data_IF_728840202446
#
_entry.id   IF_728840202446
#
_cell.length_a   1.000
_cell.length_b   1.000
_cell.length_c   1.000
_cell.angle_alpha   90.00
_cell.angle_beta   90.00
_cell.angle_gamma   90.00
#
_symmetry.space_group_name_H-M   'P 1'
#
loop_
_entity.id
_entity.type
_entity.pdbx_description
1 polymer ?
#
# COMPACT_ATOMS: atom_id res chain seq x y z
N UNK A 1 -38.31 -20.84 32.65
CA UNK A 1 -36.51 -21.13 32.27
C UNK A 1 -36.67 -19.43 34.07
N UNK A 2 -36.21 -19.96 35.00
CA UNK A 2 -36.23 -19.27 36.38
C UNK A 2 -35.35 -18.07 35.91
N UNK A 3 -36.15 -16.69 36.93
CA UNK A 3 -35.56 -15.78 36.45
C UNK A 3 -33.80 -15.30 37.19
N UNK A 4 -33.34 -16.52 38.01
CA UNK A 4 -32.04 -16.66 38.44
C UNK A 4 -30.84 -16.96 37.40
N UNK A 5 -31.15 -17.30 36.08
CA UNK A 5 -30.62 -17.47 35.23
C UNK A 5 -30.26 -16.57 34.33
N UNK A 6 -31.15 -15.90 34.52
CA UNK A 6 -31.31 -14.56 33.88
C UNK A 6 -30.23 -13.32 34.24
N UNK A 7 -30.69 -13.62 35.37
CA UNK A 7 -29.63 -12.32 36.56
C UNK A 7 -27.80 -13.26 36.07
N UNK A 8 -27.88 -14.29 36.33
CA UNK A 8 -26.59 -14.73 36.11
C UNK A 8 -25.95 -14.44 34.44
N UNK A 9 -26.47 -14.34 33.76
CA UNK A 9 -26.16 -14.43 32.37
C UNK A 9 -26.14 -12.49 32.66
N UNK A 10 -26.78 -11.74 32.77
CA UNK A 10 -26.43 -10.34 32.99
C UNK A 10 -25.40 -9.92 33.38
N UNK A 11 -25.04 -10.50 34.59
CA UNK A 11 -23.75 -10.20 35.30
C UNK A 11 -22.53 -10.67 35.07
N UNK A 12 -22.50 -11.71 34.58
CA UNK A 12 -21.48 -12.66 33.51
C UNK A 12 -21.14 -11.62 32.43
N UNK A 13 -21.62 -11.31 31.55
CA UNK A 13 -22.29 -10.34 30.50
C UNK A 13 -21.11 -8.90 31.01
N UNK A 14 -21.87 -8.52 31.94
CA UNK A 14 -21.39 -7.01 32.55
C UNK A 14 -19.72 -7.11 32.82
N UNK A 15 -19.37 -8.29 33.74
CA UNK A 15 -18.32 -8.34 34.23
C UNK A 15 -17.36 -8.76 32.79
N UNK A 16 -17.39 -9.61 32.09
CA UNK A 16 -16.86 -9.24 30.68
C UNK A 16 -16.57 -7.67 30.11
N UNK A 17 -17.57 -7.07 30.13
CA UNK A 17 -17.28 -5.67 29.24
C UNK A 17 -16.53 -4.92 30.80
N UNK A 18 -16.67 -5.26 31.42
CA UNK A 18 -15.19 -4.08 32.18
C UNK A 18 -14.09 -4.66 32.43
N UNK A 19 -14.08 -6.19 32.25
CA UNK A 19 -12.24 -6.76 31.86
C UNK A 19 -12.26 -6.18 30.17
N UNK A 20 -12.99 -6.19 29.71
CA UNK A 20 -12.27 -5.61 28.23
C UNK A 20 -11.94 -3.89 28.07
N UNK A 21 -12.76 -3.34 28.79
CA UNK A 21 -12.73 -1.79 29.10
C UNK A 21 -11.58 -1.33 29.73
N UNK A 22 -11.12 -2.43 30.60
CA UNK A 22 -9.73 -2.09 31.75
C UNK A 22 -8.40 -2.91 30.73
N UNK A 23 -8.46 -3.82 30.31
CA UNK A 23 -7.63 -3.95 29.05
C UNK A 23 -7.55 -2.89 28.16
N UNK A 24 -8.55 -2.34 28.05
CA UNK A 24 -8.31 -1.77 26.74
C UNK A 24 -8.07 -0.41 27.25
N UNK A 25 -8.01 -0.14 28.37
CA UNK A 25 -7.24 1.16 28.80
C UNK A 25 -6.21 1.19 29.46
N UNK A 26 -5.72 -0.11 29.86
CA UNK A 26 -4.24 -0.85 29.75
C UNK A 26 -3.51 -0.48 29.00
N UNK A 27 -3.64 -0.96 27.74
CA UNK A 27 -3.62 -0.73 26.25
C UNK A 27 -3.22 0.83 26.02
N UNK A 28 -3.91 1.14 26.16
CA UNK A 28 -3.98 3.14 25.93
C UNK A 28 -3.02 3.59 26.67
N UNK A 29 -2.55 3.53 27.71
CA UNK A 29 -1.58 4.01 28.97
C UNK A 29 -0.19 3.56 28.56
N UNK A 30 0.01 2.30 27.84
CA UNK A 30 0.95 1.65 27.50
C UNK A 30 1.78 2.24 26.65
N UNK A 31 0.54 2.24 25.60
CA UNK A 31 0.68 3.29 24.24
C UNK A 31 1.62 4.92 24.48
N UNK A 32 0.77 5.30 25.65
CA UNK A 32 0.95 6.65 25.88
C UNK A 32 2.72 6.66 26.75
N UNK A 33 2.75 5.99 27.37
CA UNK A 33 4.19 5.94 28.35
C UNK A 33 5.25 5.49 27.03
N UNK A 34 4.90 4.76 25.96
CA UNK A 34 5.98 4.34 25.15
C UNK A 34 6.19 6.02 24.86
N UNK A 35 4.80 6.62 23.87
CA UNK A 35 5.62 7.86 23.53
C UNK A 35 6.32 8.52 24.00
N UNK A 36 5.99 9.18 25.20
CA UNK A 36 6.57 10.03 26.34
C UNK A 36 8.00 9.72 26.81
N UNK A 37 8.53 8.31 27.09
CA UNK A 37 10.09 7.90 27.03
C UNK A 37 10.23 7.93 25.96
N UNK A 38 10.28 8.05 24.55
CA UNK A 38 10.75 8.02 23.27
C UNK A 38 10.65 9.66 23.38
N UNK A 39 9.93 10.90 23.81
CA UNK A 39 10.53 11.90 23.81
C UNK A 39 11.27 13.04 24.17
N UNK A 40 11.58 12.30 25.80
CA UNK A 40 12.23 12.66 26.68
C UNK A 40 13.78 12.12 26.52
N UNK A 41 14.20 10.96 25.83
CA UNK A 41 15.17 10.14 25.37
C UNK A 41 15.81 10.87 24.43
N UNK A 42 15.12 12.15 23.27
CA UNK A 42 15.56 12.99 21.83
C UNK A 42 16.03 14.38 22.29
N UNK A 43 15.52 14.71 23.83
CA UNK A 43 15.92 16.02 24.31
C UNK A 43 17.16 16.33 24.81
N UNK A 44 17.28 15.15 25.81
CA UNK A 44 18.87 14.70 26.11
C UNK A 44 20.30 14.59 25.46
N UNK A 45 19.91 14.80 24.25
CA UNK A 45 20.90 14.42 23.30
C UNK A 45 21.40 15.74 22.32
N UNK A 46 20.69 17.08 22.78
CA UNK A 46 21.15 18.18 21.58
C UNK A 46 21.87 19.08 22.20
N UNK A 47 22.62 18.77 23.23
CA UNK A 47 23.07 19.97 23.43
C UNK A 47 24.85 19.65 23.88
N UNK A 48 25.19 19.84 22.95
CA UNK A 48 27.09 19.58 22.39
C UNK A 48 27.39 19.39 20.85
N UNK A 49 28.15 20.48 21.02
CA UNK A 49 28.87 20.34 19.35
C UNK A 49 28.80 21.27 18.67
N UNK A 50 29.35 22.26 18.56
CA UNK A 50 29.17 23.87 17.23
C UNK A 50 30.15 22.97 16.25
N UNK A 51 30.02 23.57 15.08
CA UNK A 51 31.67 23.87 14.31
C UNK A 51 32.16 23.14 13.96
N UNK A 52 32.03 22.31 12.79
CA UNK A 52 33.25 21.92 11.57
C UNK A 52 32.55 22.52 10.30
N UNK A 53 33.61 22.72 9.44
CA UNK A 53 33.70 23.22 7.87
C UNK A 53 33.37 22.07 7.11
N UNK A 54 32.67 22.41 6.10
CA UNK A 54 32.91 21.70 4.61
C UNK A 54 34.36 20.96 4.15
N UNK A 55 34.08 19.78 3.89
CA UNK A 55 35.36 19.23 3.27
C UNK A 55 34.29 18.50 2.50
N UNK A 56 34.49 18.24 1.03
CA UNK A 56 34.14 17.07 0.16
C UNK A 56 35.60 16.27 0.23
N UNK A 57 35.26 14.49 0.63
CA UNK A 57 35.67 13.72 0.37
C UNK A 57 35.03 12.83 -0.06
N UNK A 58 35.19 12.55 -1.00
CA UNK A 58 34.96 11.11 -1.26
C UNK A 58 35.36 10.20 -0.59
N UNK A 59 34.23 9.14 -0.40
CA UNK A 59 33.87 8.17 0.48
C UNK A 59 33.44 6.68 -0.15
N UNK A 60 34.12 5.97 -0.86
CA UNK A 60 34.15 4.76 -1.79
C UNK A 60 33.86 4.00 -0.11
N UNK A 61 32.91 3.38 -0.05
CA UNK A 61 33.11 2.34 0.94
C UNK A 61 31.48 2.48 1.26
N UNK A 62 30.76 2.01 1.20
CA UNK A 62 28.91 1.29 1.93
C UNK A 62 28.02 1.31 0.67
N UNK A 63 27.89 0.48 -0.14
CA UNK A 63 26.99 -0.49 -0.74
C UNK A 63 26.20 -0.48 -0.20
N UNK A 64 25.44 0.91 -0.02
CA UNK A 64 24.22 1.28 -0.40
C UNK A 64 23.49 0.98 -2.01
N UNK A 65 22.75 0.15 -2.08
CA UNK A 65 21.83 -0.19 -3.16
C UNK A 65 21.20 0.94 -3.50
N UNK A 66 21.32 1.47 -4.55
CA UNK A 66 21.45 2.72 -5.29
C UNK A 66 19.82 2.64 -5.59
N UNK A 67 18.40 3.33 -5.11
CA UNK A 67 16.97 3.61 -5.28
C UNK A 67 17.09 3.63 -6.94
N UNK A 68 16.56 2.43 -7.25
CA UNK A 68 15.98 2.43 -9.00
C UNK A 68 14.55 2.54 -9.00
N UNK A 69 13.76 3.37 -8.89
CA UNK A 69 12.37 3.86 -9.42
C UNK A 69 11.66 2.80 -10.57
N UNK A 70 10.88 2.06 -10.75
CA UNK A 70 10.49 1.63 -11.40
C UNK A 70 9.65 3.01 -12.79
N UNK A 71 9.47 2.46 -14.08
CA UNK A 71 8.54 3.35 -15.13
C UNK A 71 7.75 4.03 -14.74
N UNK A 72 7.86 5.17 -15.01
CA UNK A 72 6.55 6.18 -14.79
C UNK A 72 6.20 6.35 -12.99
N UNK A 73 7.65 6.01 -12.13
CA UNK A 73 7.31 6.51 -10.73
C UNK A 73 7.21 7.81 -10.70
N UNK A 74 6.90 8.53 -9.43
CA UNK A 74 6.71 9.95 -9.09
C UNK A 74 7.31 9.98 -8.14
N UNK A 75 8.27 11.09 -7.23
CA UNK A 75 8.15 11.25 -5.81
C UNK A 75 8.06 10.41 -5.04
N UNK A 76 9.06 10.54 -3.92
CA UNK A 76 8.46 9.71 -2.69
C UNK A 76 7.84 8.63 -2.59
N UNK A 77 7.90 7.53 -3.52
CA UNK A 77 7.41 6.04 -3.59
C UNK A 77 6.17 5.89 -4.58
N UNK A 78 5.44 7.21 -5.40
CA UNK A 78 4.18 6.67 -5.84
C UNK A 78 4.14 6.41 -7.03
N UNK A 79 3.43 5.15 -6.85
CA UNK A 79 3.20 4.81 -8.55
C UNK A 79 2.37 4.88 -9.50
N UNK A 80 1.88 5.88 -10.43
CA UNK A 80 0.78 6.55 -11.01
C UNK A 80 0.42 6.07 -12.16
N UNK A 81 -0.69 5.06 -11.77
CA UNK A 81 -1.36 4.22 -13.11
C UNK A 81 -2.24 5.17 -13.67
N UNK A 82 -2.14 6.17 -15.33
CA UNK A 82 -2.68 6.80 -15.87
C UNK A 82 -4.03 6.22 -16.21
N UNK A 83 -5.02 7.25 -16.55
CA UNK A 83 -6.64 6.85 -17.07
C UNK A 83 -6.56 6.43 -18.29
N UNK A 84 -7.60 5.98 -18.91
CA UNK A 84 -7.81 5.91 -20.38
C UNK A 84 -6.69 4.98 -20.85
N UNK A 85 -6.58 3.75 -20.27
CA UNK A 85 -5.72 2.81 -20.58
C UNK A 85 -6.05 1.56 -21.51
N UNK A 86 -7.40 1.43 -21.79
CA UNK A 86 -8.39 0.64 -22.97
C UNK A 86 -8.46 1.25 -24.01
N UNK A 87 -7.63 1.03 -25.16
CA UNK A 87 -7.62 2.00 -26.22
C UNK A 87 -6.17 1.65 -26.96
N UNK A 88 -5.71 0.60 -27.45
CA UNK A 88 -4.85 -0.22 -28.30
C UNK A 88 -3.41 -0.48 -27.81
N UNK A 89 -2.92 -1.06 -27.52
CA UNK A 89 -1.15 -1.84 -27.51
C UNK A 89 -0.27 -0.93 -27.49
N UNK A 90 0.14 -0.48 -26.01
CA UNK A 90 1.38 0.14 -25.84
C UNK A 90 1.50 1.07 -25.97
N UNK A 91 0.79 2.50 -26.21
CA UNK A 91 1.29 3.65 -25.84
C UNK A 91 0.47 4.13 -24.65
N UNK A 92 1.14 4.55 -23.74
CA UNK A 92 1.03 5.60 -22.98
C UNK A 92 -0.22 7.08 -23.28
N UNK A 93 -1.29 6.41 -22.68
CA UNK A 93 -2.29 7.60 -23.31
C UNK A 93 -1.37 9.03 -22.47
N UNK A 94 -1.62 9.66 -23.81
CA UNK A 94 -1.20 11.22 -24.10
C UNK A 94 -1.72 11.67 -22.84
N UNK A 95 -1.37 12.54 -21.81
CA UNK A 95 -1.94 13.27 -21.46
C UNK A 95 -2.80 14.18 -21.97
N UNK A 96 -4.76 14.42 -21.69
CA UNK A 96 -5.59 15.40 -21.45
C UNK A 96 -5.46 16.58 -22.86
N UNK A 97 -6.40 16.20 -23.77
CA UNK A 97 -6.39 16.88 -24.64
C UNK A 97 -7.72 18.09 -24.04
N UNK A 98 -7.29 19.63 -24.06
CA UNK A 98 -7.47 20.49 -24.02
C UNK A 98 -9.18 20.46 -24.10
N UNK A 99 -9.84 20.60 -22.55
CA UNK A 99 -11.30 20.48 -22.78
C UNK A 99 -12.11 19.46 -21.97
N UNK A 100 -11.20 18.43 -21.38
CA UNK A 100 -11.75 17.49 -20.22
C UNK A 100 -11.31 17.68 -18.97
N UNK A 101 -12.12 17.97 -18.17
CA UNK A 101 -11.68 17.54 -16.19
C UNK A 101 -10.63 16.91 -16.28
N UNK A 102 -9.65 16.69 -15.42
CA UNK A 102 -8.62 16.18 -14.64
C UNK A 102 -9.29 14.80 -14.32
N UNK A 103 -8.80 13.67 -14.13
CA UNK A 103 -9.35 12.73 -13.87
C UNK A 103 -9.06 12.71 -12.22
N UNK A 104 -9.91 12.53 -11.45
CA UNK A 104 -9.79 12.42 -9.78
C UNK A 104 -8.81 11.28 -9.54
N UNK A 105 -8.18 11.71 -8.48
CA UNK A 105 -6.98 10.68 -8.13
C UNK A 105 -7.35 9.69 -6.88
N UNK A 106 -7.40 8.26 -7.32
CA UNK A 106 -7.50 7.58 -5.94
C UNK A 106 -5.83 7.11 -5.82
N UNK A 107 -5.85 7.80 -4.49
CA UNK A 107 -4.59 6.71 -3.87
C UNK A 107 -4.44 5.96 -3.21
N UNK A 108 -3.92 4.49 -3.38
CA UNK A 108 -3.60 3.41 -2.39
C UNK A 108 -3.02 2.86 -1.95
N UNK A 109 -2.68 3.06 -0.76
CA UNK A 109 -1.17 2.41 0.06
C UNK A 109 -1.82 1.02 0.63
N UNK A 110 -0.99 0.19 0.21
CA UNK A 110 -1.03 -1.66 -0.16
C UNK A 110 -0.30 -2.52 0.28
N UNK A 111 -0.05 -3.30 0.98
CA UNK A 111 1.00 -4.60 0.75
C UNK A 111 0.12 -5.95 0.05
N UNK A 112 0.86 -6.27 -0.62
CA UNK A 112 0.15 -7.90 -1.20
C UNK A 112 0.03 -9.21 -0.46
N UNK A 113 0.45 -8.79 0.94
CA UNK A 113 0.43 -10.04 1.78
C UNK A 113 -0.59 -9.71 2.67
N UNK A 114 -1.01 -8.16 2.44
CA UNK A 114 -2.40 -7.81 3.41
C UNK A 114 -3.44 -8.50 3.31
N UNK A 115 -4.42 -8.66 3.72
CA UNK A 115 -5.52 -9.26 3.65
C UNK A 115 -6.54 -8.89 3.72
N UNK A 116 -6.61 -7.45 4.11
CA UNK A 116 -7.38 -6.27 3.93
C UNK A 116 -7.19 -5.53 2.68
N UNK A 117 -6.43 -5.87 2.25
CA UNK A 117 -5.71 -4.75 0.44
C UNK A 117 -6.41 -6.39 -0.18
N UNK A 118 -6.64 -7.63 0.09
CA UNK A 118 -7.17 -8.12 -0.65
C UNK A 118 -8.74 -8.14 -0.89
N UNK A 119 -9.32 -7.97 0.33
CA UNK A 119 -10.48 -7.54 0.41
C UNK A 119 -11.12 -6.69 -0.33
N UNK A 120 -10.38 -5.60 0.15
CA UNK A 120 -10.48 -4.19 -1.05
C UNK A 120 -10.53 -4.12 -2.70
N UNK A 121 -9.33 -5.48 -3.44
CA UNK A 121 -9.23 -5.30 -4.64
C UNK A 121 -10.07 -6.46 -5.43
N UNK A 122 -11.09 -7.71 -4.29
CA UNK A 122 -11.62 -8.44 -4.53
C UNK A 122 -12.53 -7.63 -4.92
N UNK A 123 -13.41 -6.57 -3.74
CA UNK A 123 -14.82 -5.84 -4.16
C UNK A 123 -14.40 -4.64 -5.44
N UNK A 124 -13.51 -3.79 -5.27
CA UNK A 124 -13.67 -2.74 -6.09
C UNK A 124 -12.72 -2.77 -7.25
N UNK A 125 -12.09 -4.03 -7.77
CA UNK A 125 -10.94 -3.79 -8.98
C UNK A 125 -11.70 -3.40 -10.02
N UNK A 126 -13.19 -4.26 -10.39
CA UNK A 126 -14.08 -4.15 -11.61
C UNK A 126 -14.84 -2.54 -11.60
N UNK A 127 -14.60 -1.90 -10.34
CA UNK A 127 -15.14 -0.45 -10.87
C UNK A 127 -13.76 0.44 -10.90
N UNK A 128 -12.74 0.13 -10.40
CA UNK A 128 -11.90 0.76 -10.52
C UNK A 128 -10.90 0.86 -11.65
N UNK A 129 -11.00 -0.34 -12.09
CA UNK A 129 -10.97 -0.74 -13.78
C UNK A 129 -11.23 -0.01 -14.66
N UNK A 130 -13.10 -0.14 -14.42
CA UNK A 130 -14.09 0.88 -15.54
C UNK A 130 -13.59 2.34 -15.33
N UNK A 131 -13.98 2.82 -13.80
CA UNK A 131 -13.61 4.45 -14.19
C UNK A 131 -11.97 4.98 -14.60
N UNK A 132 -11.07 3.95 -14.84
CA UNK A 132 -9.76 4.09 -15.10
C UNK A 132 -10.14 4.28 -16.54
N UNK A 133 -10.19 3.12 -17.29
CA UNK A 133 -10.84 2.83 -18.61
C UNK A 133 -11.55 4.16 -19.56
N UNK A 134 -12.37 4.36 -18.55
CA UNK A 134 -13.58 5.43 -18.93
C UNK A 134 -12.74 6.95 -18.82
N UNK A 135 -11.24 7.04 -18.85
CA UNK A 135 -10.69 8.39 -18.02
C UNK A 135 -11.06 9.19 -17.22
N UNK A 136 -11.60 8.27 -16.27
CA UNK A 136 -12.53 9.58 -15.05
C UNK A 136 -11.34 8.83 -13.59
N UNK A 137 -10.57 8.70 -13.67
CA UNK A 137 -10.48 8.01 -12.49
C UNK A 137 -8.52 8.13 -13.11
N UNK A 138 -7.37 8.63 -11.69
CA UNK A 138 -6.10 7.98 -12.12
C UNK A 138 -5.80 7.17 -10.77
N UNK A 139 -5.04 5.86 -10.93
CA UNK A 139 -4.83 5.47 -9.39
C UNK A 139 -3.40 5.70 -9.17
N UNK A 140 -3.05 6.18 -8.42
CA UNK A 140 -2.10 6.19 -7.50
C UNK A 140 -1.62 5.33 -6.43
N UNK A 141 -0.22 4.02 -6.96
CA UNK A 141 -0.55 3.24 -6.15
C UNK A 141 1.21 3.34 -4.71
N UNK A 142 0.62 3.34 -3.65
CA UNK A 142 1.75 2.65 -2.85
C UNK A 142 2.46 1.81 -2.19
N UNK A 143 2.92 0.68 -2.91
CA UNK A 143 3.68 -0.80 -2.85
C UNK A 143 4.30 -0.47 -1.33
N UNK A 144 3.77 -1.08 -0.09
CA UNK A 144 4.20 -1.03 1.15
C UNK A 144 4.39 -2.18 1.70
N UNK A 145 5.03 -2.51 3.11
CA UNK A 145 6.06 -3.92 3.58
C UNK A 145 5.21 -3.76 5.01
N UNK A 146 4.61 -3.26 5.19
CA UNK A 146 3.87 -3.47 6.65
C UNK A 146 4.08 -4.91 7.19
N UNK A 147 3.43 -5.97 6.87
CA UNK A 147 3.01 -7.09 6.42
C UNK A 147 4.96 -8.05 6.97
N UNK A 148 5.62 -7.64 6.47
CA UNK A 148 6.96 -7.89 6.28
C UNK A 148 7.31 -7.68 7.88
N UNK A 149 7.41 -6.27 8.01
CA UNK A 149 7.72 -5.64 9.34
C UNK A 149 6.66 -6.60 10.55
N UNK A 150 5.51 -7.22 10.33
CA UNK A 150 4.72 -7.08 11.66
C UNK A 150 4.97 -8.73 11.95
N UNK A 151 5.01 -9.87 10.69
CA UNK A 151 4.98 -11.08 10.78
C UNK A 151 6.79 -11.44 10.43
N UNK A 152 7.28 -10.41 10.20
CA UNK A 152 8.67 -11.23 9.32
C UNK A 152 8.25 -11.27 7.91
N UNK A 153 9.51 -12.09 7.49
CA UNK A 153 9.91 -12.60 6.01
C UNK A 153 10.09 -11.50 4.87
N UNK A 154 10.00 -11.46 3.75
CA UNK A 154 10.41 -10.53 2.99
C UNK A 154 9.54 -10.85 1.92
N UNK A 155 8.13 -11.65 1.57
CA UNK A 155 6.92 -11.52 0.86
C UNK A 155 6.62 -10.32 0.44
N UNK A 156 6.25 -9.44 1.02
CA UNK A 156 5.98 -7.77 0.57
C UNK A 156 6.39 -7.18 -0.08
N UNK A 157 7.80 -7.04 0.44
CA UNK A 157 8.75 -6.61 -0.89
C UNK A 157 9.33 -7.29 -1.88
N UNK A 158 8.69 -8.27 -1.86
CA UNK A 158 9.44 -9.32 -3.08
C UNK A 158 8.62 -8.97 -3.98
N UNK A 159 7.02 -8.98 -3.35
CA UNK A 159 5.80 -8.96 -4.09
C UNK A 159 5.64 -7.64 -5.26
N UNK A 160 5.73 -6.64 -4.25
CA UNK A 160 6.08 -5.20 -4.78
C UNK A 160 7.08 -4.96 -5.75
N UNK A 161 8.23 -5.36 -5.36
CA UNK A 161 9.63 -5.46 -6.47
C UNK A 161 8.81 -5.91 -7.81
N UNK A 162 8.54 -7.12 -7.97
CA UNK A 162 7.93 -7.85 -9.09
C UNK A 162 6.82 -7.10 -9.79
N UNK A 163 5.83 -6.31 -9.43
CA UNK A 163 4.92 -5.62 -9.42
C UNK A 163 5.41 -4.35 -10.17
N UNK A 164 6.47 -3.82 -9.64
CA UNK A 164 7.29 -2.68 -10.14
C UNK A 164 8.28 -3.26 -11.58
N UNK A 165 8.38 -4.40 -11.50
CA UNK A 165 9.19 -4.86 -13.12
C UNK A 165 8.31 -5.29 -13.99
N UNK A 166 6.76 -5.56 -13.57
CA UNK A 166 6.27 -5.54 -14.19
C UNK A 166 5.50 -4.11 -14.89
N UNK A 167 5.62 -3.14 -14.19
CA UNK A 167 5.23 -1.67 -14.50
C UNK A 167 6.50 -1.11 -15.42
N UNK A 168 7.69 -1.68 -15.67
CA UNK A 168 8.84 -1.22 -16.48
C UNK A 168 8.24 -1.61 -17.79
N UNK A 169 7.68 -2.99 -17.80
CA UNK A 169 6.56 -3.52 -18.84
C UNK A 169 5.66 -2.72 -19.73
N UNK A 170 5.24 -2.15 -19.26
CA UNK A 170 4.15 -0.93 -19.18
C UNK A 170 2.98 -1.24 -17.80
N UNK A 171 2.18 0.25 -17.69
CA UNK A 171 1.26 0.05 -17.02
C UNK A 171 0.27 -0.91 -16.98
N UNK A 172 -0.07 -1.29 -18.25
CA UNK A 172 -1.36 -2.46 -18.84
C UNK A 172 -0.56 -3.94 -18.25
N UNK A 173 1.01 -3.94 -17.96
CA UNK A 173 1.07 -5.45 -17.61
C UNK A 173 1.01 -5.36 -16.06
N UNK A 174 1.33 -3.93 -15.20
CA UNK A 174 1.25 -3.54 -13.99
C UNK A 174 -0.22 -4.31 -13.32
N UNK A 175 -1.19 -3.82 -13.80
CA UNK A 175 -2.42 -3.76 -13.65
C UNK A 175 -2.77 -5.38 -13.48
N UNK A 176 -2.48 -6.00 -14.64
CA UNK A 176 -2.86 -7.34 -14.80
C UNK A 176 -2.00 -8.43 -13.81
N UNK A 177 -0.92 -7.64 -13.61
CA UNK A 177 0.11 -8.26 -12.79
C UNK A 177 -0.37 -7.95 -11.34
N UNK A 178 -1.05 -7.32 -11.15
CA UNK A 178 -1.02 -6.69 -9.33
C UNK A 178 -2.53 -7.70 -8.75
N UNK A 179 -3.44 -7.60 -10.41
CA UNK A 179 -4.82 -8.77 -10.19
C UNK A 179 -4.12 -9.62 -9.64
N UNK A 180 -3.57 -10.43 -10.63
CA UNK A 180 -2.95 -11.96 -10.39
C UNK A 180 -2.06 -12.16 -9.17
N UNK A 181 -1.37 -11.22 -8.13
CA UNK A 181 -1.04 -11.45 -7.32
C UNK A 181 -2.02 -11.34 -6.09
N UNK A 182 -3.13 -10.27 -6.20
CA UNK A 182 -3.76 -10.36 -5.21
C UNK A 182 -5.23 -11.14 -5.42
N UNK A 183 -5.32 -12.15 -6.57
CA UNK A 183 -5.93 -13.35 -6.76
C UNK A 183 -5.32 -14.06 -5.82
N UNK A 184 -3.84 -14.65 -6.46
CA UNK A 184 -3.19 -15.62 -5.85
C UNK A 184 -2.64 -15.12 -4.78
N UNK A 185 -3.44 -14.55 -3.53
CA UNK A 185 -2.53 -13.94 -2.37
C UNK A 185 -2.73 -15.17 -1.23
N UNK A 186 -1.16 -15.45 -0.95
CA UNK A 186 -1.25 -16.27 -0.21
C UNK A 186 -1.89 -16.25 1.56
N UNK A 187 -2.32 -17.18 2.57
CA UNK A 187 -2.27 -16.72 3.84
C UNK A 187 -1.45 -15.90 4.14
N UNK A 188 -1.80 -14.65 4.81
CA UNK A 188 -1.10 -13.80 5.56
C UNK A 188 0.52 -13.81 6.71
N UNK A 189 0.20 -15.23 7.04
CA UNK A 189 1.31 -16.11 7.80
C UNK A 189 2.37 -17.16 6.92
N UNK A 190 1.91 -16.97 5.71
CA UNK A 190 2.51 -17.89 4.92
C UNK A 190 3.24 -16.66 3.82
N UNK A 191 4.60 -16.68 4.31
CA UNK A 191 5.27 -16.16 3.26
C UNK A 191 5.85 -16.82 2.18
N UNK A 192 4.91 -16.91 1.10
CA UNK A 192 4.90 -17.72 0.31
C UNK A 192 5.98 -16.75 -0.96
N UNK A 193 5.32 -15.30 -1.31
CA UNK A 193 5.94 -14.27 -1.73
C UNK A 193 7.41 -14.01 -1.63
N UNK A 194 8.10 -14.71 -0.67
CA UNK A 194 9.67 -14.43 -0.77
C UNK A 194 9.91 -15.65 -1.74
N UNK A 195 9.76 -16.00 -2.61
CA UNK A 195 10.04 -17.25 -3.61
C UNK A 195 10.10 -16.34 -4.79
N UNK A 196 10.70 -15.40 -5.45
CA UNK A 196 11.02 -15.16 -6.66
C UNK A 196 10.55 -16.48 -8.03
N UNK A 197 10.66 -17.53 -7.75
CA UNK A 197 10.59 -18.33 -8.93
C UNK A 197 8.66 -18.66 -8.75
N UNK A 198 8.41 -18.40 -7.77
CA UNK A 198 6.31 -18.35 -7.18
C UNK A 198 6.13 -17.11 -8.33
N UNK A 199 6.52 -15.79 -7.97
CA UNK A 199 6.31 -14.64 -8.48
C UNK A 199 6.71 -14.56 -10.25
N UNK A 200 7.37 -15.39 -10.40
CA UNK A 200 7.48 -15.19 -12.06
C UNK A 200 6.83 -16.23 -12.52
N UNK A 201 6.34 -17.71 -11.94
CA UNK A 201 5.34 -18.50 -12.63
C UNK A 201 4.06 -17.81 -12.54
N UNK A 202 3.73 -16.97 -11.37
CA UNK A 202 2.06 -16.34 -11.52
C UNK A 202 2.33 -15.35 -12.31
N UNK A 203 3.53 -14.64 -13.21
CA UNK A 203 3.25 -13.72 -14.38
C UNK A 203 3.14 -14.18 -15.32
N UNK A 204 3.85 -15.57 -15.66
CA UNK A 204 2.78 -16.44 -16.77
C UNK A 204 1.57 -16.05 -17.51
N UNK A 205 0.45 -15.76 -15.94
CA UNK A 205 -0.85 -15.71 -16.75
C UNK A 205 -1.61 -14.67 -17.14
N UNK A 206 -0.14 -13.40 -17.86
CA UNK A 206 -0.25 -12.26 -17.64
C UNK A 206 0.65 -12.26 -19.44
N UNK A 207 -0.43 -12.29 -20.62
CA UNK A 207 0.66 -12.66 -21.57
C UNK A 207 1.86 -11.47 -22.12
N UNK A 208 2.80 -11.86 -22.49
CA UNK A 208 4.07 -10.95 -22.83
C UNK A 208 4.62 -10.65 -21.67
N UNK A 209 4.18 -10.86 -20.08
CA UNK A 209 4.78 -10.30 -19.46
C UNK A 209 6.45 -10.53 -18.88
N UNK A 210 6.62 -12.03 -19.11
CA UNK A 210 8.16 -13.21 -18.78
C UNK A 210 8.93 -13.05 -19.47
N UNK A 211 9.34 -11.77 -19.67
CA UNK A 211 10.42 -11.52 -20.66
C UNK A 211 12.10 -11.78 -19.71
N UNK A 212 13.12 -11.66 -20.37
CA UNK A 212 14.63 -12.19 -19.92
C UNK A 212 14.40 -10.68 -19.17
N UNK A 213 13.97 -9.74 -19.28
CA UNK A 213 14.84 -8.48 -18.73
C UNK A 213 13.31 -8.43 -17.18
N UNK A 214 12.67 -8.82 -17.32
CA UNK A 214 11.42 -8.84 -16.28
C UNK A 214 11.68 -10.29 -15.40
N UNK A 215 12.38 -11.33 -15.52
CA UNK A 215 13.11 -11.64 -14.82
C UNK A 215 13.90 -11.58 -13.86
N UNK A 216 14.97 -11.20 -14.73
CA UNK A 216 16.14 -10.15 -14.40
C UNK A 216 15.63 -9.70 -13.34
N UNK A 217 15.24 -8.46 -13.18
CA UNK A 217 14.18 -7.75 -12.79
C UNK A 217 13.92 -8.06 -11.03
N UNK A 218 13.25 -9.18 -11.17
CA UNK A 218 12.68 -9.84 -10.49
C UNK A 218 13.58 -10.55 -9.20
N UNK A 219 14.73 -11.42 -9.75
CA UNK A 219 15.55 -12.26 -9.24
C UNK A 219 17.00 -10.96 -8.57
N UNK A 220 17.01 -9.90 -9.20
CA UNK A 220 17.79 -9.34 -8.34
C UNK A 220 17.34 -8.05 -7.34
N UNK A 221 16.09 -8.06 -7.38
CA UNK A 221 15.35 -7.40 -6.26
C UNK A 221 15.29 -6.08 -7.07
N UNK A 222 15.82 -5.44 -8.26
CA UNK A 222 15.89 -4.14 -8.70
C UNK A 222 15.27 -2.54 -8.59
N UNK A 223 13.75 -2.61 -7.43
CA UNK A 223 13.11 -2.01 -7.06
C UNK A 223 12.71 -2.41 -5.45
N UNK A 224 13.71 -3.01 -4.65
CA UNK A 224 13.67 -3.24 -2.96
C UNK A 224 13.75 -1.98 -2.40
N UNK A 225 14.94 -1.46 -2.83
CA UNK A 225 15.08 -0.45 -2.33
C UNK A 225 14.07 0.89 -2.42
N UNK A 226 13.46 0.95 -3.74
CA UNK A 226 12.49 1.97 -4.32
C UNK A 226 11.02 1.61 -3.55
N UNK A 227 10.80 0.02 -3.17
CA UNK A 227 9.65 -0.65 -2.33
C UNK A 227 9.87 -0.41 -0.65
N UNK A 228 10.90 -0.19 -0.36
CA UNK A 228 11.64 0.22 0.74
C UNK A 228 10.89 2.00 1.56
N UNK A 229 12.00 2.21 0.43
CA UNK A 229 11.59 4.24 0.43
C UNK A 229 9.60 4.11 0.40
N UNK A 230 9.05 3.95 -0.37
CA UNK A 230 7.76 3.74 -0.31
C UNK A 230 7.30 3.56 1.16
N UNK A 231 7.61 2.36 1.61
CA UNK A 231 7.14 2.01 3.45
C UNK A 231 7.72 3.00 4.23
N UNK A 232 8.71 3.78 3.95
CA UNK A 232 9.43 4.97 4.98
C UNK A 232 8.42 5.81 4.70
N UNK A 233 8.49 6.12 3.67
CA UNK A 233 7.06 7.32 3.53
C UNK A 233 5.95 7.03 3.98
N UNK A 234 4.99 5.80 3.75
CA UNK A 234 4.09 5.40 4.49
C UNK A 234 4.38 5.59 6.04
N UNK A 235 5.24 4.92 6.65
CA UNK A 235 5.53 4.91 7.68
C UNK A 235 5.47 6.40 8.93
N UNK A 236 5.48 7.80 7.93
CA UNK A 236 5.39 8.61 8.44
C UNK A 236 4.58 9.42 7.67
N UNK A 237 3.58 8.94 6.91
CA UNK A 237 2.14 9.72 6.44
C UNK A 237 1.00 10.02 7.57
N UNK A 238 0.99 9.62 8.76
CA UNK A 238 -0.01 9.99 9.92
C UNK A 238 -0.85 8.60 9.47
N UNK A 239 -1.10 7.46 8.36
CA UNK A 239 -1.31 6.25 8.42
C UNK A 239 -0.94 5.08 8.81
N UNK A 240 -2.02 4.30 10.05
CA UNK A 240 -1.09 3.41 10.31
C UNK A 240 -1.65 1.27 9.58
N UNK A 241 -2.71 1.84 8.81
CA UNK A 241 -2.94 0.31 8.42
C UNK A 241 -3.13 0.21 6.41
N UNK A 242 -3.13 -0.91 5.87
CA UNK A 242 -2.99 -0.97 5.01
C UNK A 242 -4.96 -1.95 4.87
N UNK A 243 -5.26 -1.78 3.73
CA UNK A 243 -5.43 -0.86 2.82
C UNK A 243 -5.83 0.74 3.79
N UNK A 244 -5.25 1.67 2.92
CA UNK A 244 -5.21 3.10 3.18
C UNK A 244 -6.15 3.74 1.42
N UNK A 245 -6.83 4.12 1.74
CA UNK A 245 -7.62 4.14 0.28
C UNK A 245 -8.71 5.99 0.43
N UNK A 246 -7.59 6.37 -0.34
CA UNK A 246 -7.82 8.34 -0.63
C UNK A 246 -8.92 8.61 -1.82
N UNK A 247 -9.60 9.22 -2.26
CA UNK A 247 -10.29 10.09 -3.55
C UNK A 247 -10.29 11.42 -3.25
N UNK A 248 -9.03 12.06 -3.80
CA UNK A 248 -9.02 13.35 -4.23
C UNK A 248 -8.25 14.25 -2.75
N UNK A 249 -7.43 13.09 -2.04
CA UNK A 249 -6.85 13.28 -0.85
C UNK A 249 -7.48 13.20 0.09
N UNK A 250 -9.12 12.80 0.44
CA UNK A 250 -10.24 12.38 1.60
C UNK A 250 -9.90 10.82 1.90
N UNK A 251 -9.69 10.15 2.83
CA UNK A 251 -9.73 8.89 3.33
C UNK A 251 -11.52 8.64 2.99
N UNK A 252 -11.42 7.43 2.08
CA UNK A 252 -13.04 6.79 1.76
C UNK A 252 -13.23 5.65 2.66
N UNK A 253 -12.00 4.83 2.79
CA UNK A 253 -12.46 3.19 3.49
C UNK A 253 -11.77 3.36 4.46
N UNK A 254 -12.81 1.93 5.30
CA UNK A 254 -12.16 2.10 6.52
C UNK A 254 -13.31 2.50 7.52
N UNK A 255 -13.78 3.48 7.73
CA UNK A 255 -15.02 3.51 8.39
C UNK A 255 -15.52 2.87 8.79
N UNK A 256 -16.35 2.52 9.59
CA UNK A 256 -17.48 1.36 9.90
C UNK A 256 -18.41 1.96 9.72
N UNK A 257 -19.04 3.49 10.07
CA UNK A 257 -20.19 4.45 9.97
C UNK A 257 -20.43 5.09 8.12
N UNK A 258 -19.37 4.62 7.51
CA UNK A 258 -19.54 5.33 6.15
C UNK A 258 -19.21 4.33 5.12
N UNK A 259 -19.64 3.16 5.23
CA UNK A 259 -19.20 2.07 4.30
C UNK A 259 -18.96 2.24 3.48
N UNK A 260 -18.02 2.02 2.02
CA UNK A 260 -17.84 2.19 0.83
C UNK A 260 -18.38 1.22 0.22
N UNK A 261 -19.11 1.39 -0.74
CA UNK A 261 -19.19 0.39 -1.65
C UNK A 261 -19.03 0.74 -3.61
N UNK A 262 -18.61 -0.11 -4.22
CA UNK A 262 -18.93 0.21 -5.16
C UNK A 262 -19.37 1.68 -5.92
N UNK A 263 -20.61 0.79 -5.62
CA UNK A 263 -21.33 1.92 -6.72
C UNK A 263 -21.20 3.63 -5.87
N UNK A 264 -21.29 3.36 -4.31
CA UNK A 264 -20.52 4.41 -3.83
C UNK A 264 -19.34 5.36 -4.21
N UNK A 265 -18.50 4.37 -4.35
CA UNK A 265 -17.32 4.86 -5.34
C UNK A 265 -17.22 5.38 -6.51
N UNK A 266 -17.88 4.99 -7.50
CA UNK A 266 -18.71 5.37 -9.02
C UNK A 266 -19.52 6.87 -8.61
N UNK A 267 -20.62 6.95 -7.60
CA UNK A 267 -20.71 8.17 -7.68
C UNK A 267 -20.01 9.32 -7.37
N UNK A 268 -18.95 9.03 -6.23
CA UNK A 268 -18.30 10.17 -5.88
C UNK A 268 -17.08 10.16 -7.13
N UNK A 269 -16.52 9.73 -7.55
CA UNK A 269 -15.50 9.72 -8.81
C UNK A 269 -16.66 10.71 -9.91
N UNK A 270 -17.63 10.76 -10.49
CA UNK A 270 -18.54 11.33 -11.22
C UNK A 270 -18.48 12.32 -10.92
N UNK A 271 -19.32 12.65 -9.59
CA UNK A 271 -19.07 13.97 -8.75
C UNK A 271 -18.06 14.77 -9.14
N UNK A 272 -16.68 14.05 -8.31
CA UNK A 272 -15.62 15.48 -8.29
C UNK A 272 -15.14 15.47 -10.19
N UNK A 273 -15.84 14.85 -10.80
CA UNK A 273 -15.14 14.78 -12.39
C UNK A 273 -16.44 16.23 -12.92
N UNK A 274 -16.86 17.05 -12.36
CA UNK A 274 -18.03 17.60 -12.48
C UNK A 274 -17.46 18.94 -12.05
N UNK A 275 -16.41 19.19 -11.08
CA UNK A 275 -16.44 20.62 -10.55
C UNK A 275 -14.92 20.49 -11.42
#
# INVERSE_FOLDING_TARGET
MSQRNREGKRGARERLREQRERERSRAKRKRTLGVLGAVVAVLAGAVGVGMVASRTEDDSGKSGSSVVPPRGAVGKGRLVIPSGMVGKAGKAGRADKAGKPAPVTLTVYEDFRCPGCKQFEDVFRETVHELQDQGRMKVEYHLVTIIDGNLGGTGSVRAANAAACAQDQGAGKFRAYHDVLYRHQPAETRDSYAKNARLIKLADQVPGLVTPAFRKCVEEGRHDAWVRKSSDVFAHSGYASTPTVLLGGESVYGDPDKPLSPNKLKRMVLAAARD
#
